data_IF_768118643100
#
_entry.id   IF_768118643100
#
_cell.length_a   1.000
_cell.length_b   1.000
_cell.length_c   1.000
_cell.angle_alpha   90.00
_cell.angle_beta   90.00
_cell.angle_gamma   90.00
#
_symmetry.space_group_name_H-M   'P 1'
#
loop_
_entity.id
_entity.type
_entity.pdbx_description
1 polymer ?
#
# COMPACT_ATOMS: atom_id res chain seq x y z
N UNK A 1 -33.22 21.65 -43.29
CA UNK A 1 -33.10 22.93 -41.82
C UNK A 1 -32.33 22.78 -41.20
N UNK A 2 -30.99 23.47 -41.28
CA UNK A 2 -29.72 23.63 -40.55
C UNK A 2 -30.16 24.17 -39.05
N UNK A 3 -29.94 23.31 -37.72
CA UNK A 3 -30.27 23.87 -36.88
C UNK A 3 -28.31 24.20 -36.28
N UNK A 4 -28.11 25.56 -36.01
CA UNK A 4 -27.10 26.00 -35.50
C UNK A 4 -26.61 25.58 -34.10
N UNK A 5 -25.65 24.65 -33.65
CA UNK A 5 -25.75 24.34 -32.42
C UNK A 5 -24.32 25.57 -31.79
N UNK A 6 -24.78 26.35 -31.70
CA UNK A 6 -23.75 26.94 -30.72
C UNK A 6 -23.09 26.58 -29.45
N UNK A 7 -21.55 26.35 -30.10
CA UNK A 7 -20.18 26.65 -29.28
C UNK A 7 -20.43 26.78 -27.94
N UNK A 8 -21.20 26.28 -26.77
CA UNK A 8 -20.76 26.51 -25.08
C UNK A 8 -19.61 26.60 -24.94
N UNK A 9 -19.44 27.67 -23.96
CA UNK A 9 -18.32 28.12 -23.09
C UNK A 9 -17.85 27.32 -22.55
N UNK A 10 -16.19 26.61 -22.88
CA UNK A 10 -16.16 25.21 -22.04
C UNK A 10 -15.85 25.45 -20.89
N UNK A 11 -15.74 26.58 -20.06
CA UNK A 11 -16.07 27.33 -18.40
C UNK A 11 -17.00 26.63 -17.57
N UNK A 12 -18.36 26.41 -18.47
CA UNK A 12 -19.42 25.96 -18.48
C UNK A 12 -19.54 24.59 -18.19
N UNK A 13 -19.09 23.56 -18.97
CA UNK A 13 -19.20 22.02 -19.18
C UNK A 13 -18.24 21.61 -18.05
N UNK A 14 -17.18 21.92 -17.65
CA UNK A 14 -16.50 21.92 -16.07
C UNK A 14 -17.87 21.68 -15.11
N UNK A 15 -18.61 22.72 -15.25
CA UNK A 15 -19.39 22.80 -13.87
C UNK A 15 -20.71 21.70 -13.85
N UNK A 16 -20.84 21.30 -15.37
CA UNK A 16 -21.94 20.54 -15.85
C UNK A 16 -21.52 18.58 -15.25
N UNK A 17 -20.19 18.32 -16.02
CA UNK A 17 -19.84 17.47 -15.73
C UNK A 17 -19.28 17.15 -13.96
N UNK A 18 -18.71 18.16 -13.29
CA UNK A 18 -19.00 18.00 -11.57
C UNK A 18 -20.07 18.12 -11.12
N UNK A 19 -21.41 18.42 -11.77
CA UNK A 19 -22.48 18.56 -11.17
C UNK A 19 -23.33 17.11 -11.21
N UNK A 20 -22.65 16.08 -11.87
CA UNK A 20 -23.29 14.77 -12.13
C UNK A 20 -22.25 13.67 -10.97
N UNK A 21 -21.07 14.33 -10.66
CA UNK A 21 -20.20 13.21 -9.84
C UNK A 21 -20.33 13.74 -8.38
N UNK A 22 -21.27 15.30 -8.29
CA UNK A 22 -22.15 15.45 -6.88
C UNK A 22 -23.15 14.96 -6.18
N UNK A 23 -24.05 14.06 -7.41
CA UNK A 23 -24.90 13.39 -7.26
C UNK A 23 -24.53 12.36 -6.61
N UNK A 24 -23.78 11.71 -7.39
CA UNK A 24 -22.79 10.07 -6.87
C UNK A 24 -22.19 10.28 -5.47
N UNK A 25 -21.61 11.79 -5.52
CA UNK A 25 -20.37 11.75 -4.35
C UNK A 25 -21.85 11.80 -2.82
N UNK A 26 -23.02 12.51 -2.87
CA UNK A 26 -24.11 12.96 -2.09
C UNK A 26 -24.66 11.32 -1.58
N UNK A 27 -24.81 10.62 -2.11
CA UNK A 27 -25.34 9.15 -2.26
C UNK A 27 -24.38 8.41 -0.99
N UNK A 28 -23.30 9.10 -1.15
CA UNK A 28 -22.30 7.60 -0.22
C UNK A 28 -21.71 8.43 0.98
N UNK A 29 -22.21 9.51 1.43
CA UNK A 29 -22.08 9.78 2.71
C UNK A 29 -22.82 8.50 3.24
N UNK A 30 -22.63 7.54 3.71
CA UNK A 30 -22.94 6.21 4.66
C UNK A 30 -22.45 6.30 5.90
N UNK A 31 -22.92 6.44 7.40
CA UNK A 31 -22.21 6.35 7.94
C UNK A 31 -21.16 5.77 8.18
N UNK A 32 -20.17 6.92 8.65
CA UNK A 32 -18.43 5.41 8.78
C UNK A 32 -18.85 4.31 9.57
N UNK A 33 -18.62 3.12 9.57
CA UNK A 33 -18.07 1.27 9.79
C UNK A 33 -17.82 1.58 11.33
N UNK A 34 -18.12 1.21 12.41
CA UNK A 34 -17.52 1.54 13.77
C UNK A 34 -16.28 0.57 13.48
N UNK A 35 -15.12 1.15 14.65
CA UNK A 35 -13.79 -0.13 14.03
C UNK A 35 -13.98 -1.21 14.31
N UNK A 36 -13.81 -2.28 13.43
CA UNK A 36 -14.20 -3.81 13.48
C UNK A 36 -12.65 -4.25 14.85
N UNK A 37 -11.81 -3.54 14.75
CA UNK A 37 -10.76 -4.00 16.33
C UNK A 37 -10.39 -2.59 16.73
N UNK A 38 -10.13 -2.78 18.19
CA UNK A 38 -9.60 -1.69 18.71
C UNK A 38 -8.18 -1.93 19.34
N UNK A 39 -7.29 -0.73 18.77
CA UNK A 39 -5.77 -1.13 18.85
C UNK A 39 -5.26 0.05 19.70
N UNK A 40 -4.73 -0.04 20.93
CA UNK A 40 -3.32 0.85 21.38
C UNK A 40 -2.48 1.01 20.36
N UNK A 41 -2.28 2.43 20.24
CA UNK A 41 -1.11 3.00 19.57
C UNK A 41 0.30 3.33 20.70
N UNK A 42 0.98 2.92 20.28
CA UNK A 42 2.55 3.36 21.05
C UNK A 42 2.52 4.92 21.32
N UNK A 43 2.71 5.36 22.57
CA UNK A 43 3.17 6.58 22.69
C UNK A 43 4.73 7.23 22.71
N UNK A 44 5.18 7.94 21.80
CA UNK A 44 6.59 8.30 21.47
C UNK A 44 6.51 9.30 22.38
N UNK A 45 7.95 8.98 23.10
CA UNK A 45 8.47 9.90 24.13
C UNK A 45 9.68 10.12 23.95
N UNK A 46 10.42 9.53 23.08
CA UNK A 46 11.72 9.93 22.62
C UNK A 46 12.42 9.37 20.90
N UNK A 47 13.14 9.58 19.99
CA UNK A 47 13.61 9.78 18.88
C UNK A 47 14.31 7.87 19.36
N UNK A 48 13.99 7.13 18.98
CA UNK A 48 14.20 5.58 18.54
C UNK A 48 15.63 5.59 17.50
N UNK A 49 16.62 5.12 17.51
CA UNK A 49 17.62 6.27 16.82
C UNK A 49 17.74 4.70 15.94
N UNK A 50 17.07 3.36 15.86
CA UNK A 50 17.15 2.81 14.59
C UNK A 50 15.79 3.26 13.70
N UNK A 51 14.75 3.34 14.26
CA UNK A 51 13.84 4.41 13.61
C UNK A 51 14.51 4.97 12.85
N UNK A 52 15.11 6.08 13.28
CA UNK A 52 15.74 7.66 12.74
C UNK A 52 16.45 6.80 11.51
N UNK A 53 17.65 6.10 11.82
CA UNK A 53 18.38 5.44 10.88
C UNK A 53 17.90 4.88 9.54
N UNK A 54 16.86 4.16 9.96
CA UNK A 54 15.81 3.44 8.77
C UNK A 54 15.64 4.95 8.23
N UNK A 55 14.75 6.15 8.70
CA UNK A 55 14.16 7.15 7.73
C UNK A 55 15.40 7.71 7.24
N UNK A 56 16.29 8.16 8.11
CA UNK A 56 17.48 8.39 7.44
C UNK A 56 18.24 7.71 5.84
N UNK A 57 18.07 6.82 5.87
CA UNK A 57 17.99 5.55 4.54
C UNK A 57 17.07 5.63 3.36
N UNK A 58 16.42 6.50 3.64
CA UNK A 58 15.32 6.91 2.51
C UNK A 58 16.21 7.83 1.25
N UNK A 59 15.89 7.57 -0.16
CA UNK A 59 16.81 7.95 -1.18
C UNK A 59 16.23 8.65 -1.79
N UNK A 60 16.43 10.03 -2.10
CA UNK A 60 15.63 10.98 -3.26
C UNK A 60 16.30 10.22 -4.26
N UNK A 61 17.26 9.70 -4.65
CA UNK A 61 17.57 9.60 -5.84
C UNK A 61 16.44 8.10 -6.34
N UNK A 62 16.21 7.03 -5.43
CA UNK A 62 15.76 6.34 -5.38
C UNK A 62 13.67 6.57 -5.77
N UNK A 63 13.32 7.41 -5.17
CA UNK A 63 12.25 8.48 -5.32
C UNK A 63 11.72 8.46 -6.98
N UNK A 64 13.09 9.73 -7.36
CA UNK A 64 13.20 10.12 -8.24
C UNK A 64 13.09 8.94 -9.77
N UNK A 65 13.69 8.09 -9.77
CA UNK A 65 14.13 6.84 -10.57
C UNK A 65 12.85 6.32 -10.65
N UNK A 66 11.71 5.89 -9.14
CA UNK A 66 10.78 5.07 -9.20
C UNK A 66 9.69 6.24 -10.17
N UNK A 67 9.48 7.50 -9.74
CA UNK A 67 8.89 8.77 -10.56
C UNK A 67 8.96 8.61 -11.59
N UNK A 68 10.15 8.89 -12.89
CA UNK A 68 11.02 8.60 -13.73
C UNK A 68 10.41 7.46 -14.56
N UNK A 69 10.14 6.80 -13.98
CA UNK A 69 9.73 5.23 -14.55
C UNK A 69 8.61 5.21 -14.58
N UNK A 70 7.29 5.77 -13.60
CA UNK A 70 6.14 5.19 -14.03
C UNK A 70 5.49 6.52 -14.55
N UNK A 71 5.75 7.77 -14.68
CA UNK A 71 5.64 9.09 -15.33
C UNK A 71 6.28 8.45 -17.27
N UNK A 72 7.29 7.52 -17.20
CA UNK A 72 7.37 7.66 -18.82
C UNK A 72 6.19 6.37 -19.52
N UNK A 73 5.36 5.73 -18.88
CA UNK A 73 4.11 5.01 -19.29
C UNK A 73 3.44 6.24 -19.71
N UNK A 74 3.13 6.17 -21.14
CA UNK A 74 2.45 6.73 -21.83
C UNK A 74 1.22 7.16 -21.00
N UNK A 75 0.14 6.11 -20.38
CA UNK A 75 -0.61 6.74 -19.20
C UNK A 75 -0.55 5.19 -18.50
N UNK A 76 -0.79 5.72 -17.23
CA UNK A 76 -1.39 4.11 -16.36
C UNK A 76 -3.11 4.01 -15.98
N UNK A 77 -4.12 4.83 -16.71
CA UNK A 77 -5.12 4.69 -16.35
C UNK A 77 -6.03 3.27 -16.51
N UNK A 78 -6.33 2.72 -15.54
CA UNK A 78 -6.92 1.89 -15.30
C UNK A 78 -7.75 1.10 -15.96
N UNK A 79 -8.29 1.45 -17.27
CA UNK A 79 -8.42 1.08 -18.52
C UNK A 79 -7.90 0.47 -19.61
N UNK A 80 -6.41 1.23 -19.68
CA UNK A 80 -5.99 1.20 -20.52
C UNK A 80 -4.85 -0.11 -20.65
N UNK A 81 -4.49 -0.25 -21.93
CA UNK A 81 -3.97 -1.44 -22.49
C UNK A 81 -2.46 -1.42 -21.61
N UNK A 82 -1.91 -0.25 -21.63
CA UNK A 82 -0.36 0.08 -20.35
C UNK A 82 -1.05 -0.62 -18.87
N UNK A 83 -1.93 -0.66 -18.90
CA UNK A 83 -1.90 -0.70 -17.14
C UNK A 83 -1.50 -2.45 -16.84
N UNK A 84 -1.50 -3.07 -17.75
CA UNK A 84 -1.14 -4.39 -17.30
C UNK A 84 0.72 -4.29 -17.33
N UNK A 85 1.36 -3.62 -18.20
CA UNK A 85 2.05 -3.03 -18.18
C UNK A 85 3.11 -3.12 -16.91
N UNK A 86 2.28 -1.79 -16.20
CA UNK A 86 2.79 -1.64 -15.02
C UNK A 86 2.44 -2.09 -13.65
N UNK A 87 1.41 -2.86 -13.67
CA UNK A 87 1.10 -3.86 -12.76
C UNK A 87 2.19 -4.93 -12.70
N UNK A 88 2.67 -5.43 -13.74
CA UNK A 88 3.95 -6.50 -14.03
C UNK A 88 5.36 -6.00 -13.51
N UNK A 89 5.09 -4.43 -14.20
CA UNK A 89 6.92 -4.12 -13.37
C UNK A 89 6.84 -4.15 -11.98
N UNK A 90 5.45 -3.50 -11.26
CA UNK A 90 5.52 -3.31 -10.01
C UNK A 90 5.55 -4.77 -9.11
N UNK A 91 4.73 -5.95 -9.77
CA UNK A 91 4.88 -7.02 -9.21
C UNK A 91 6.53 -8.02 -9.31
N UNK A 92 7.07 -7.45 -10.46
CA UNK A 92 8.32 -7.95 -10.74
C UNK A 92 9.42 -6.88 -9.64
N UNK A 93 9.56 -5.48 -9.45
CA UNK A 93 10.03 -5.06 -8.93
C UNK A 93 9.61 -5.49 -7.63
N UNK A 94 8.73 -5.48 -6.57
CA UNK A 94 8.32 -6.11 -5.57
C UNK A 94 9.19 -7.13 -5.46
N UNK A 95 9.00 -8.21 -6.20
CA UNK A 95 9.16 -9.60 -6.32
C UNK A 95 11.40 -9.45 -5.82
N UNK A 96 11.70 -8.25 -6.52
CA UNK A 96 12.93 -8.33 -6.23
C UNK A 96 13.25 -7.69 -5.24
N UNK A 97 12.51 -7.52 -3.89
CA UNK A 97 12.98 -7.53 -3.02
C UNK A 97 12.88 -8.11 -1.85
N UNK A 98 13.31 -7.66 -0.37
CA UNK A 98 13.37 -9.23 0.80
C UNK A 98 12.48 -9.19 1.05
N UNK A 99 11.06 -8.84 0.25
CA UNK A 99 9.94 -9.37 1.08
C UNK A 99 9.01 -10.99 1.14
N UNK A 100 8.68 -11.06 1.70
CA UNK A 100 8.23 -12.94 1.62
C UNK A 100 7.11 -13.21 0.83
N UNK A 101 6.40 -12.31 0.38
CA UNK A 101 5.47 -12.76 -0.90
C UNK A 101 5.16 -11.15 -1.44
N UNK A 102 4.64 -11.48 -3.11
CA UNK A 102 3.95 -10.39 -3.87
C UNK A 102 2.63 -11.31 -4.11
N UNK A 103 1.48 -10.43 -3.78
CA UNK A 103 -0.05 -10.89 -4.34
C UNK A 103 -0.58 -9.87 -5.60
N UNK A 104 -1.13 -10.57 -6.73
CA UNK A 104 -1.63 -9.82 -7.57
C UNK A 104 -3.23 -9.97 -6.53
N UNK A 105 -4.16 -8.88 -6.46
CA UNK A 105 -5.08 -8.86 -5.97
C UNK A 105 -6.38 -8.97 -7.81
N UNK A 106 -6.76 -9.42 -7.78
CA UNK A 106 -7.85 -8.80 -8.67
C UNK A 106 -9.10 -8.97 -8.06
N UNK A 107 -10.04 -8.16 -8.77
CA UNK A 107 -11.32 -6.95 -8.39
C UNK A 107 -11.93 -6.94 -9.62
N UNK A 108 -13.20 -7.22 -9.10
CA UNK A 108 -14.60 -6.97 -10.50
C UNK A 108 -14.78 -5.85 -10.43
N UNK A 109 -14.90 -5.39 -11.28
CA UNK A 109 -15.74 -3.62 -11.90
C UNK A 109 -17.08 -4.29 -12.01
N UNK A 110 -17.76 -4.18 -10.63
CA UNK A 110 -19.25 -4.29 -10.41
C UNK A 110 -20.12 -3.03 -11.27
N UNK A 111 -21.05 -3.47 -12.07
CA UNK A 111 -22.10 -2.61 -12.82
C UNK A 111 -21.19 -1.15 -13.47
N UNK A 112 -19.89 -1.05 -13.90
CA UNK A 112 -19.44 -0.38 -14.86
C UNK A 112 -19.60 -1.08 -16.44
N UNK A 113 -19.18 -0.67 -17.48
CA UNK A 113 -18.86 -0.67 -18.90
C UNK A 113 -17.15 -0.95 -19.29
N UNK A 114 -16.52 -1.20 -17.57
CA UNK A 114 -15.63 -1.93 -17.99
C UNK A 114 -15.55 -2.79 -17.52
N UNK A 115 -14.61 -3.58 -18.55
CA UNK A 115 -14.76 -5.37 -18.18
C UNK A 115 -13.28 -6.14 -17.60
N UNK A 116 -12.39 -5.28 -17.68
CA UNK A 116 -11.07 -5.25 -17.80
C UNK A 116 -10.21 -4.13 -17.03
N UNK A 117 -9.56 -4.74 -15.99
CA UNK A 117 -8.57 -3.31 -15.25
C UNK A 117 -7.37 -3.66 -14.56
N UNK A 118 -6.50 -3.13 -13.88
CA UNK A 118 -5.20 -3.91 -13.58
C UNK A 118 -5.65 -4.73 -12.32
N UNK A 119 -4.31 -5.10 -11.50
CA UNK A 119 -4.37 -5.66 -10.71
C UNK A 119 -4.36 -4.66 -9.31
N UNK A 120 -4.76 -5.03 -8.02
CA UNK A 120 -3.74 -4.19 -7.10
C UNK A 120 -2.54 -5.34 -6.70
N UNK A 121 -1.48 -4.60 -6.14
CA UNK A 121 -0.17 -4.95 -6.84
C UNK A 121 -0.17 -4.98 -4.78
N UNK A 122 0.54 -6.28 -4.01
CA UNK A 122 0.78 -6.14 -2.42
C UNK A 122 1.64 -6.91 -1.81
N UNK A 123 3.05 -6.30 -1.96
CA UNK A 123 4.02 -6.96 -1.36
C UNK A 123 3.82 -7.35 0.39
N UNK A 124 4.03 -8.71 0.99
CA UNK A 124 3.72 -8.90 2.34
C UNK A 124 4.83 -9.09 2.73
N UNK A 125 5.19 -8.59 3.99
CA UNK A 125 6.12 -8.91 4.83
C UNK A 125 5.75 -9.80 6.10
N UNK A 126 5.80 -10.99 6.84
CA UNK A 126 5.28 -11.45 7.87
C UNK A 126 5.75 -11.47 8.91
N UNK A 127 5.03 -10.55 10.09
CA UNK A 127 4.95 -10.53 11.56
C UNK A 127 5.65 -11.41 11.97
N UNK A 128 6.99 -11.71 13.02
CA UNK A 128 7.56 -13.11 14.09
C UNK A 128 6.57 -13.26 14.86
N UNK A 129 5.76 -12.02 15.43
CA UNK A 129 5.23 -12.65 17.16
C UNK A 129 3.39 -12.13 16.94
N UNK A 130 3.11 -11.49 15.67
CA UNK A 130 1.63 -11.44 15.56
C UNK A 130 1.72 -11.08 14.22
N UNK A 131 1.92 -12.16 13.60
CA UNK A 131 1.67 -12.18 11.75
C UNK A 131 0.41 -11.92 11.14
N UNK A 132 -0.74 -12.19 12.70
CA UNK A 132 -2.67 -11.99 12.21
C UNK A 132 -2.86 -10.68 12.28
N UNK A 133 -1.19 -9.88 12.67
CA UNK A 133 -1.99 -8.21 13.05
C UNK A 133 -1.26 -7.58 11.84
N UNK A 134 -1.99 -6.75 11.03
CA UNK A 134 -1.24 -6.00 9.90
C UNK A 134 -1.67 -4.43 9.80
N UNK A 135 -0.22 -4.40 9.94
CA UNK A 135 -0.20 -2.69 9.20
C UNK A 135 -0.02 -2.12 8.01
N UNK A 136 -0.87 -1.91 7.27
CA UNK A 136 -0.27 -1.12 6.29
C UNK A 136 -0.30 0.09 5.05
N UNK A 137 0.69 0.06 4.43
CA UNK A 137 0.89 1.17 4.16
C UNK A 137 0.37 1.00 2.48
N UNK A 138 0.15 2.66 1.69
CA UNK A 138 -0.53 2.35 0.25
C UNK A 138 -0.38 3.19 -0.24
N UNK A 139 -0.31 3.28 -1.88
CA UNK A 139 -0.84 4.31 -2.78
C UNK A 139 -1.41 3.78 -4.41
N UNK A 140 -2.33 4.68 -4.87
CA UNK A 140 -2.94 3.96 -6.00
C UNK A 140 -1.52 4.05 -6.89
N UNK A 141 -1.36 3.32 -7.92
CA UNK A 141 -0.71 3.59 -9.01
C UNK A 141 -1.47 3.77 -10.40
N UNK A 142 -2.68 3.88 -10.47
CA UNK A 142 -3.40 4.36 -12.21
C UNK A 142 -3.06 6.13 -12.13
N UNK A 143 -3.57 6.52 -12.92
CA UNK A 143 -2.82 7.67 -13.68
C UNK A 143 -4.47 8.20 -14.42
N UNK A 144 -5.08 9.56 -14.31
CA UNK A 144 -5.89 9.81 -15.25
C UNK A 144 -5.61 11.35 -15.82
N UNK A 145 -6.21 11.31 -16.68
CA UNK A 145 -6.22 13.42 -17.58
C UNK A 145 -8.09 13.04 -18.18
N UNK A 146 -7.91 14.48 -17.75
CA UNK A 146 -9.51 15.09 -18.71
C UNK A 146 -9.23 15.29 -20.22
N UNK A 147 -8.36 15.47 -20.55
CA UNK A 147 -7.84 15.90 -22.30
C UNK A 147 -8.84 14.68 -23.23
N UNK A 148 -9.50 14.13 -23.07
CA UNK A 148 -10.53 12.97 -23.56
C UNK A 148 -10.91 12.03 -23.01
N UNK A 149 -11.84 10.92 -24.53
CA UNK A 149 -12.24 9.85 -23.53
C UNK A 149 -11.49 8.22 -23.78
N UNK A 150 -10.63 8.02 -24.65
CA UNK A 150 -10.00 7.15 -25.24
C UNK A 150 -8.62 6.73 -24.15
N UNK A 151 -9.00 5.98 -23.74
CA UNK A 151 -7.63 5.45 -22.24
C UNK A 151 -6.21 5.53 -22.87
N UNK A 152 -6.12 4.66 -23.96
CA UNK A 152 -5.11 4.59 -24.94
C UNK A 152 -4.16 5.81 -25.50
N UNK A 153 -4.93 6.67 -26.00
CA UNK A 153 -4.46 7.83 -26.60
C UNK A 153 -4.23 9.21 -25.72
N UNK A 154 -4.72 9.27 -24.61
CA UNK A 154 -4.36 10.43 -23.54
C UNK A 154 -3.17 9.89 -22.69
N UNK A 155 -2.56 11.06 -23.09
CA UNK A 155 -1.11 11.02 -22.51
C UNK A 155 -1.18 11.61 -20.86
N UNK A 156 -1.45 10.63 -19.75
CA UNK A 156 -1.59 11.17 -18.36
C UNK A 156 -0.13 10.76 -17.39
N UNK A 157 1.04 11.10 -17.25
CA UNK A 157 2.21 10.73 -16.45
C UNK A 157 1.68 10.65 -15.28
N UNK A 158 0.56 11.40 -14.93
CA UNK A 158 0.77 11.32 -13.33
C UNK A 158 1.90 11.04 -12.47
N UNK A 159 2.93 12.16 -12.33
CA UNK A 159 3.69 11.85 -11.71
C UNK A 159 3.45 12.24 -10.17
N UNK A 160 2.79 13.10 -9.87
CA UNK A 160 2.56 13.66 -8.30
C UNK A 160 1.09 12.83 -7.99
N UNK A 161 0.32 12.77 -8.99
CA UNK A 161 -0.60 11.74 -8.90
C UNK A 161 -0.95 10.63 -9.70
N UNK A 162 -0.41 9.51 -9.51
CA UNK A 162 0.64 9.29 -7.83
C UNK A 162 1.23 8.17 -7.90
N UNK A 163 2.40 8.49 -8.57
CA UNK A 163 3.75 8.11 -8.99
C UNK A 163 4.86 8.78 -7.98
N UNK A 164 4.12 9.59 -7.11
CA UNK A 164 5.04 10.43 -5.94
C UNK A 164 4.96 9.34 -4.76
N UNK A 165 3.91 9.14 -4.30
CA UNK A 165 3.04 7.77 -3.59
C UNK A 165 3.50 6.71 -3.52
N UNK A 166 3.20 6.25 -4.55
CA UNK A 166 3.55 4.71 -5.03
C UNK A 166 5.20 4.67 -4.72
N UNK A 167 6.40 5.85 -5.02
CA UNK A 167 7.49 5.90 -4.91
C UNK A 167 7.87 5.61 -3.40
N UNK A 168 7.01 6.77 -2.67
CA UNK A 168 7.03 6.38 -0.99
C UNK A 168 6.84 5.15 -0.92
N UNK A 169 6.04 4.35 -0.88
CA UNK A 169 5.38 2.95 -0.71
C UNK A 169 6.57 2.01 -1.10
N UNK A 170 6.96 2.13 -2.18
CA UNK A 170 8.15 1.02 -2.61
C UNK A 170 9.14 1.67 -2.40
N UNK A 171 10.18 2.89 -2.12
CA UNK A 171 11.22 3.02 -1.03
C UNK A 171 11.03 2.08 0.68
N UNK A 172 9.76 2.57 0.95
CA UNK A 172 9.56 2.04 2.20
C UNK A 172 9.82 0.49 2.37
N UNK A 173 9.62 -0.38 1.46
CA UNK A 173 9.57 -1.52 1.17
C UNK A 173 10.52 -2.71 0.75
N UNK A 174 11.58 -1.40 -0.04
CA UNK A 174 13.26 -1.83 0.13
C UNK A 174 13.99 -1.35 1.44
N UNK A 175 13.27 -0.61 2.11
CA UNK A 175 14.83 -0.53 3.27
C UNK A 175 13.76 -1.04 4.02
N UNK A 176 12.60 -1.30 4.83
CA UNK A 176 11.97 -2.28 6.02
C UNK A 176 11.68 -4.12 5.57
N UNK A 177 12.14 -4.31 4.25
CA UNK A 177 12.32 -5.39 3.98
C UNK A 177 13.61 -6.66 4.56
N UNK A 178 14.28 -5.44 4.58
CA UNK A 178 15.57 -6.09 5.13
C UNK A 178 15.77 -6.18 6.59
N UNK A 179 14.86 -5.86 7.48
CA UNK A 179 14.60 -5.98 8.53
C UNK A 179 13.38 -7.07 9.55
N UNK A 180 13.46 -7.53 10.25
CA UNK A 180 12.01 -8.23 11.17
C UNK A 180 11.21 -7.33 12.02
N UNK A 181 9.66 -7.40 11.87
CA UNK A 181 8.98 -7.24 12.55
C UNK A 181 7.79 -7.42 13.28
N UNK A 182 7.05 -7.47 14.64
CA UNK A 182 6.48 -8.07 15.43
C UNK A 182 5.10 -8.45 14.71
N UNK A 183 4.52 -7.43 13.94
CA UNK A 183 3.45 -7.79 12.83
C UNK A 183 4.34 -7.22 11.58
N UNK A 184 2.80 -8.11 10.53
CA UNK A 184 2.71 -8.31 9.29
C UNK A 184 2.84 -6.70 8.78
N UNK A 185 3.61 -6.57 7.98
CA UNK A 185 3.34 -5.39 6.70
C UNK A 185 2.98 -5.66 5.05
N UNK A 186 2.00 -4.76 4.94
CA UNK A 186 1.42 -4.91 3.76
C UNK A 186 2.18 -3.53 2.92
N UNK A 187 3.01 -3.59 1.66
CA UNK A 187 3.17 -2.41 1.47
C UNK A 187 2.13 -2.68 -0.16
N UNK A 188 1.13 -1.77 -0.20
CA UNK A 188 -0.08 -1.70 -1.37
C UNK A 188 0.41 -0.99 -2.48
N UNK A 189 -0.24 -1.05 -3.77
CA UNK A 189 -0.60 -0.54 -4.73
C UNK A 189 -1.61 -0.70 -5.47
N UNK A 190 -2.62 0.57 -4.94
CA UNK A 190 -4.25 0.27 -5.52
C UNK A 190 -3.45 0.52 -7.46
N UNK A 191 -5.02 -0.57 -7.27
CA UNK A 191 -5.45 0.40 -9.31
C UNK A 191 -6.97 0.53 -9.27
N UNK A 192 -7.19 1.56 -10.37
CA UNK A 192 -8.67 2.11 -10.40
C UNK A 192 -9.04 3.01 -9.06
N UNK A 193 -8.36 3.99 -8.47
CA UNK A 193 -8.38 4.75 -7.79
C UNK A 193 -9.53 6.13 -8.25
N UNK A 194 -8.93 6.60 -9.36
CA UNK A 194 -9.16 7.28 -10.10
C UNK A 194 -10.66 7.21 -11.27
N UNK A 195 -11.08 5.98 -10.89
CA UNK A 195 -12.83 5.86 -11.32
C UNK A 195 -13.32 5.76 -9.74
N UNK A 196 -13.22 5.81 -8.90
CA UNK A 196 -13.82 6.03 -7.59
C UNK A 196 -13.44 5.00 -6.75
N UNK A 197 -12.18 4.79 -6.00
CA UNK A 197 -11.47 3.94 -5.17
C UNK A 197 -11.61 2.30 -5.24
N UNK A 198 -11.50 1.69 -6.95
CA UNK A 198 -12.46 0.52 -6.89
C UNK A 198 -11.29 -0.56 -6.23
N UNK A 199 -10.09 -0.63 -6.63
CA UNK A 199 -9.23 -1.33 -5.86
C UNK A 199 -9.47 -1.83 -4.48
N UNK A 200 -8.76 -0.72 -3.67
CA UNK A 200 -9.11 -0.49 -2.49
C UNK A 200 -10.21 -0.78 -1.53
N UNK A 201 -11.33 -0.27 -2.58
CA UNK A 201 -12.59 -0.51 -1.76
C UNK A 201 -13.07 -1.99 -1.86
N UNK A 202 -12.20 -2.69 -2.73
CA UNK A 202 -12.33 -4.28 -3.00
C UNK A 202 -11.66 -4.72 -1.92
N UNK A 203 -10.23 -4.65 -1.63
CA UNK A 203 -9.57 -5.29 -0.73
C UNK A 203 -9.90 -5.05 0.52
N UNK A 204 -10.49 -3.72 0.75
CA UNK A 204 -10.31 -3.45 2.24
C UNK A 204 -12.14 -4.24 2.40
N UNK A 205 -12.97 -4.46 1.81
CA UNK A 205 -13.93 -5.27 1.46
C UNK A 205 -13.87 -6.80 2.12
N UNK A 206 -12.81 -7.24 1.01
CA UNK A 206 -12.07 -8.58 1.13
C UNK A 206 -11.52 -8.69 2.90
N UNK A 207 -10.76 -8.12 3.20
CA UNK A 207 -10.46 -8.15 4.36
C UNK A 207 -11.37 -7.92 5.81
N UNK A 208 -12.42 -7.23 5.39
CA UNK A 208 -13.48 -7.36 6.22
C UNK A 208 -13.96 -8.23 6.47
N UNK A 209 -14.60 -8.79 5.45
CA UNK A 209 -15.65 -10.38 4.80
C UNK A 209 -14.80 -11.43 5.89
N UNK A 210 -12.80 -11.51 6.12
CA UNK A 210 -11.98 -12.30 6.44
C UNK A 210 -12.00 -12.28 7.97
N UNK A 211 -12.61 -10.78 8.37
CA UNK A 211 -12.17 -10.73 9.63
C UNK A 211 -10.83 -10.66 9.79
N UNK A 212 -10.03 -9.97 9.01
CA UNK A 212 -8.58 -9.33 8.85
C UNK A 212 -8.19 -8.43 10.05
N UNK A 213 -7.37 -8.60 10.40
CA UNK A 213 -6.95 -7.40 11.76
C UNK A 213 -6.31 -6.66 11.27
N UNK A 214 -6.61 -5.52 11.07
CA UNK A 214 -5.66 -4.59 10.22
C UNK A 214 -5.53 -2.94 11.75
N UNK A 215 -4.32 -3.13 12.14
CA UNK A 215 -4.22 -2.41 13.02
C UNK A 215 -4.11 -0.76 12.79
N UNK A 216 -3.35 -0.34 11.05
CA UNK A 216 -3.66 0.78 10.61
C UNK A 216 -3.31 0.75 9.01
N UNK A 217 -3.80 2.02 8.36
CA UNK A 217 -3.50 1.92 6.99
C UNK A 217 -3.04 3.78 7.02
N UNK A 218 -1.75 3.16 6.44
CA UNK A 218 -1.45 4.75 5.43
C UNK A 218 -1.09 5.12 4.46
N UNK A 219 -2.23 5.89 4.28
CA UNK A 219 -1.90 6.30 2.84
C UNK A 219 -1.22 7.72 2.29
N UNK A 220 -0.39 7.50 1.10
CA UNK A 220 0.51 8.15 0.44
C UNK A 220 -0.32 8.48 -1.08
N UNK A 221 -0.80 9.68 -1.31
CA UNK A 221 -1.29 10.86 -2.39
C UNK A 221 -0.90 12.00 -2.59
N UNK A 222 -0.02 12.38 -3.99
CA UNK A 222 0.65 13.66 -3.68
C UNK A 222 1.44 14.56 -2.81
N UNK A 223 2.40 13.69 -3.36
CA UNK A 223 3.48 14.17 -1.86
C UNK A 223 4.76 15.10 -2.48
N UNK A 224 4.33 15.41 -3.92
CA UNK A 224 5.81 15.69 -4.85
C UNK A 224 5.70 17.10 -5.50
N UNK A 225 4.51 18.12 -4.99
CA UNK A 225 4.58 19.37 -5.08
C UNK A 225 4.42 20.30 -4.04
N UNK A 226 5.48 21.60 -3.89
CA UNK A 226 5.19 22.36 -2.59
C UNK A 226 5.50 23.76 -3.61
N UNK A 227 4.26 24.56 -3.09
CA UNK A 227 3.86 25.74 -3.38
C UNK A 227 5.63 26.91 -3.56
N UNK A 228 5.72 27.46 -4.29
CA UNK A 228 6.83 28.32 -4.37
C UNK A 228 6.86 29.37 -3.04
N UNK A 229 7.67 29.54 -2.16
CA UNK A 229 8.10 30.17 -0.53
C UNK A 229 6.89 29.56 0.27
N UNK A 230 6.55 28.44 0.11
CA UNK A 230 6.16 27.64 1.41
C UNK A 230 7.12 26.56 1.62
N UNK A 231 7.18 26.39 3.24
CA UNK A 231 7.89 25.63 4.17
C UNK A 231 7.15 24.01 3.95
N UNK A 232 7.84 22.92 3.88
CA UNK A 232 7.53 21.40 3.70
C UNK A 232 6.54 21.43 5.27
N UNK A 233 5.95 20.81 4.96
CA UNK A 233 4.47 20.51 5.71
C UNK A 233 3.29 19.76 5.63
N UNK A 234 3.24 18.77 6.29
CA UNK A 234 1.65 17.37 5.52
C UNK A 234 0.12 17.72 6.22
N UNK A 235 -0.34 18.22 4.94
CA UNK A 235 -2.04 17.88 5.84
C UNK A 235 -2.14 16.37 5.44
N UNK A 236 -3.18 16.11 7.18
CA UNK A 236 -3.11 14.91 7.22
C UNK A 236 -5.10 14.33 7.84
N UNK A 237 -5.35 13.93 6.46
CA UNK A 237 -6.57 13.89 6.39
C UNK A 237 -7.14 12.34 7.13
N UNK A 238 -8.23 12.07 8.00
CA UNK A 238 -8.82 11.49 8.97
C UNK A 238 -10.55 11.60 9.61
N UNK A 239 -10.78 10.90 9.79
CA UNK A 239 -12.19 10.91 10.12
C UNK A 239 -12.36 10.93 11.63
N UNK A 240 -13.14 11.60 12.39
CA UNK A 240 -13.16 11.67 13.56
C UNK A 240 -13.36 10.62 14.29
N UNK A 241 -13.93 9.03 13.76
CA UNK A 241 -13.35 7.76 14.94
C UNK A 241 -11.91 7.53 14.17
N UNK A 242 -10.88 7.90 13.21
CA UNK A 242 -9.88 7.23 13.05
C UNK A 242 -9.13 8.58 14.32
N UNK A 243 -9.13 8.99 14.96
CA UNK A 243 -8.34 10.34 15.84
C UNK A 243 -7.89 9.94 16.83
N UNK A 244 -7.89 8.46 16.88
CA UNK A 244 -6.76 7.63 17.81
C UNK A 244 -5.43 7.30 16.88
N UNK A 245 -5.44 7.01 15.81
CA UNK A 245 -4.38 7.26 14.72
C UNK A 245 -4.03 7.84 14.30
N UNK A 246 -4.47 9.03 13.98
CA UNK A 246 -4.69 10.49 14.04
C UNK A 246 -3.51 10.95 15.11
N UNK A 247 -3.80 10.73 16.35
CA UNK A 247 -2.76 11.11 17.26
C UNK A 247 -1.51 10.43 17.27
N UNK A 248 -1.53 8.98 16.98
CA UNK A 248 -0.05 8.72 16.83
C UNK A 248 0.29 9.41 15.93
N UNK A 249 0.15 9.69 14.36
CA UNK A 249 0.57 10.50 13.74
C UNK A 249 1.48 11.64 14.34
N UNK A 250 0.78 12.40 15.10
CA UNK A 250 1.08 14.10 15.66
C UNK A 250 2.09 13.49 16.58
N UNK A 251 1.88 12.52 17.36
CA UNK A 251 2.77 12.32 18.42
C UNK A 251 4.08 11.99 17.96
N UNK A 252 3.95 10.78 16.92
CA UNK A 252 5.31 10.39 16.15
C UNK A 252 5.80 11.59 15.62
N UNK A 253 5.60 12.56 14.33
CA UNK A 253 5.89 13.39 14.36
C UNK A 253 6.46 15.08 14.71
N UNK A 254 5.76 14.94 16.16
CA UNK A 254 6.19 15.92 17.24
C UNK A 254 7.60 15.71 17.48
N UNK A 255 7.85 14.14 17.98
CA UNK A 255 9.21 13.56 18.05
C UNK A 255 10.40 13.69 17.24
N UNK A 256 10.11 13.18 15.90
CA UNK A 256 10.96 12.97 14.84
C UNK A 256 11.15 14.01 13.59
N UNK A 257 9.74 14.83 14.03
CA UNK A 257 10.30 16.08 12.94
C UNK A 257 9.58 17.32 13.44
N UNK A 258 10.05 18.05 14.74
CA UNK A 258 9.44 18.78 15.14
C UNK A 258 9.51 20.48 14.54
N UNK A 259 10.15 20.03 13.16
CA UNK A 259 10.60 21.56 12.54
C UNK A 259 9.34 20.91 11.24
N UNK A 260 8.42 20.25 10.96
CA UNK A 260 7.69 19.80 9.42
C UNK A 260 5.98 19.35 10.74
N UNK A 261 5.62 21.00 10.28
CA UNK A 261 3.63 21.00 11.00
C UNK A 261 3.02 19.81 10.55
N UNK A 262 2.27 19.10 11.06
CA UNK A 262 1.05 18.14 10.74
C UNK A 262 -0.19 18.80 10.87
N UNK A 263 -0.70 18.74 9.83
CA UNK A 263 -2.11 19.68 10.39
C UNK A 263 -2.96 19.42 9.64
N UNK A 264 -4.46 19.04 10.63
CA UNK A 264 -5.79 18.52 9.66
C UNK A 264 -6.27 18.97 9.12
N UNK A 265 -6.70 18.61 8.00
CA UNK A 265 -7.34 19.05 6.56
C UNK A 265 -8.10 18.17 6.26
N UNK A 266 -9.09 18.56 4.83
CA UNK A 266 -10.04 17.77 4.30
C UNK A 266 -9.84 18.25 2.62
N UNK A 267 -10.23 17.38 1.82
CA UNK A 267 -10.55 17.49 0.84
C UNK A 267 -11.57 18.31 -0.08
N UNK A 268 -11.42 19.96 -0.20
CA UNK A 268 -13.50 19.89 -0.38
C UNK A 268 -13.97 18.93 -1.33
N UNK A 269 -12.89 18.54 -2.53
CA UNK A 269 -13.48 18.06 -3.82
C UNK A 269 -12.49 16.44 -3.75
N UNK A 270 -12.71 15.73 -3.41
CA UNK A 270 -11.72 14.49 -3.89
C UNK A 270 -12.20 13.29 -2.72
N UNK A 271 -11.51 12.54 -3.14
CA UNK A 271 -11.10 11.35 -1.79
C UNK A 271 -9.98 10.39 -2.15
N UNK A 272 -9.49 9.63 -0.98
CA UNK A 272 -8.59 8.79 -1.35
C UNK A 272 -8.58 7.82 -0.57
N UNK A 273 -7.46 6.73 -0.89
CA UNK A 273 -7.95 5.42 -0.59
C UNK A 273 -7.94 4.88 0.97
N UNK A 274 -7.46 5.54 1.59
CA UNK A 274 -7.88 5.45 2.78
C UNK A 274 -9.50 5.38 3.49
N UNK A 275 -10.16 5.83 2.90
CA UNK A 275 -11.99 5.96 2.91
C UNK A 275 -12.39 4.69 2.69
N UNK A 276 -11.86 4.30 1.83
CA UNK A 276 -12.42 2.24 1.48
C UNK A 276 -12.17 1.77 2.57
N UNK A 277 -10.81 1.88 3.57
CA UNK A 277 -10.77 1.01 4.58
C UNK A 277 -11.40 1.49 6.13
N UNK A 278 -11.64 3.42 5.93
CA UNK A 278 -12.19 3.57 6.80
C UNK A 278 -13.37 3.16 6.97
N UNK A 279 -14.58 3.12 5.48
CA UNK A 279 -16.33 2.58 5.28
C UNK A 279 -15.83 0.98 5.55
N UNK A 280 -15.11 0.54 5.73
CA UNK A 280 -14.88 -0.72 6.28
C UNK A 280 -14.72 -1.07 7.32
N UNK A 281 -14.40 -0.21 8.56
CA UNK A 281 -14.48 -0.54 9.76
C UNK A 281 -12.71 -0.43 10.17
N UNK A 282 -11.82 0.21 9.68
CA UNK A 282 -10.17 -0.02 10.07
C UNK A 282 -9.99 1.50 9.74
N UNK A 283 -9.02 2.06 10.90
CA UNK A 283 -8.20 3.07 11.13
C UNK A 283 -7.24 2.99 9.94
N UNK A 284 -7.71 4.29 9.27
CA UNK A 284 -7.12 4.70 8.00
C UNK A 284 -6.69 6.58 8.09
N UNK A 285 -5.67 7.25 7.93
CA UNK A 285 -5.48 8.05 7.77
C UNK A 285 -4.29 8.37 6.30
N UNK A 286 -4.76 9.54 5.89
CA UNK A 286 -3.84 10.03 4.38
C UNK A 286 -3.07 11.01 5.04
N UNK A 287 -1.67 11.30 4.21
CA UNK A 287 -0.73 12.11 4.09
C UNK A 287 -1.25 12.77 2.96
N UNK A 288 -1.19 13.94 2.93
CA UNK A 288 -1.06 14.67 2.00
C UNK A 288 -0.43 15.91 1.54
N UNK A 289 0.06 16.49 0.52
CA UNK A 289 0.38 17.90 0.44
C UNK A 289 -0.50 18.68 0.85
N UNK A 290 -0.21 20.15 0.37
CA UNK A 290 -1.18 21.43 0.88
C UNK A 290 -2.14 21.37 0.09
N UNK A 291 -3.69 20.92 0.64
CA UNK A 291 -4.96 21.06 0.20
C UNK A 291 -5.24 22.32 -0.37
N UNK A 292 -4.61 23.70 -0.09
CA UNK A 292 -5.25 24.94 -0.23
C UNK A 292 -4.40 25.23 -1.59
N UNK A 293 -3.06 24.63 -1.74
CA UNK A 293 -2.16 24.92 -3.07
C UNK A 293 -1.53 23.73 -3.18
N UNK A 294 -2.04 22.52 -3.52
CA UNK A 294 -1.99 21.32 -4.38
C UNK A 294 -1.59 21.68 -5.89
N UNK A 295 -1.13 20.62 -6.46
CA UNK A 295 -0.52 20.52 -7.85
C UNK A 295 -1.87 21.02 -8.45
N UNK A 296 -1.58 21.76 -8.94
CA UNK A 296 -2.27 22.68 -10.57
C UNK A 296 -2.35 21.56 -11.99
N UNK A 297 -1.81 21.19 -11.65
CA UNK A 297 -1.16 19.93 -12.44
C UNK A 297 -1.66 18.77 -12.85
N UNK A 298 -2.07 18.28 -11.51
CA UNK A 298 -2.91 16.96 -11.33
C UNK A 298 -4.28 16.96 -12.51
N UNK A 299 -4.28 15.24 -13.07
CA UNK A 299 -5.27 14.96 -14.53
C UNK A 299 -4.72 15.74 -15.54
N UNK A 300 -3.71 16.22 -15.69
CA UNK A 300 -3.66 16.61 -16.88
C UNK A 300 -1.89 15.86 -17.64
N UNK A 301 -2.03 16.02 -18.81
CA UNK A 301 -0.27 16.06 -19.40
C UNK A 301 1.19 16.28 -18.83
N UNK A 302 0.61 17.50 -18.24
CA UNK A 302 2.05 18.59 -17.59
C UNK A 302 2.17 17.90 -15.84
N UNK A 303 1.14 17.11 -15.16
CA UNK A 303 1.48 15.92 -14.33
C UNK A 303 3.12 15.31 -14.55
N UNK A 304 4.08 16.28 -14.11
CA UNK A 304 5.44 15.64 -14.71
C UNK A 304 6.71 16.02 -13.83
N UNK A 305 7.53 15.09 -13.19
CA UNK A 305 8.44 15.72 -12.85
C UNK A 305 9.07 17.03 -13.39
N UNK A 306 9.38 18.14 -11.85
CA UNK A 306 10.25 19.41 -12.74
C UNK A 306 8.95 20.54 -12.83
N UNK A 307 7.47 19.66 -12.70
CA UNK A 307 6.39 20.59 -12.50
C UNK A 307 5.47 20.67 -11.60
N UNK A 308 4.38 19.13 -11.59
CA UNK A 308 3.72 18.81 -10.89
C UNK A 308 4.53 18.01 -9.22
N UNK A 309 5.87 17.10 -9.97
CA UNK A 309 6.73 17.05 -8.29
C UNK A 309 8.18 17.92 -8.99
N UNK A 310 7.96 19.24 -7.82
CA UNK A 310 8.41 20.08 -7.69
C UNK A 310 9.28 19.76 -6.84
N UNK A 311 9.29 19.34 -5.86
CA UNK A 311 10.54 19.13 -4.31
C UNK A 311 10.28 17.37 -4.35
N UNK A 312 11.20 17.09 -4.72
CA UNK A 312 11.31 15.88 -4.57
C UNK A 312 11.71 15.42 -2.88
N UNK A 313 12.62 16.83 -2.12
CA UNK A 313 12.65 16.78 -0.64
C UNK A 313 11.31 16.66 0.44
N UNK A 314 10.45 17.23 -0.39
CA UNK A 314 8.99 17.06 0.04
C UNK A 314 8.57 15.45 0.63
N UNK A 315 8.71 14.77 -0.79
CA UNK A 315 7.94 13.51 -0.94
C UNK A 315 9.48 12.71 -0.36
N UNK A 316 10.31 12.83 -0.07
CA UNK A 316 11.19 12.38 1.03
C UNK A 316 10.60 12.32 2.04
N UNK A 317 10.38 13.38 2.65
CA UNK A 317 9.83 13.62 4.15
C UNK A 317 8.20 12.92 4.44
N UNK A 318 7.66 13.16 3.31
CA UNK A 318 6.84 12.24 3.42
C UNK A 318 7.22 10.41 3.34
N UNK A 319 7.77 9.99 2.76
CA UNK A 319 8.36 8.76 2.61
C UNK A 319 8.72 8.79 4.22
N UNK A 320 9.66 9.30 5.05
CA UNK A 320 10.32 8.87 5.94
C UNK A 320 9.39 9.19 6.78
N UNK A 321 8.44 9.72 7.21
CA UNK A 321 7.15 9.91 7.93
C UNK A 321 6.41 8.67 7.82
N UNK A 322 6.11 8.42 6.89
CA UNK A 322 5.16 7.04 6.45
C UNK A 322 5.99 5.75 6.90
N UNK A 323 7.31 5.54 6.38
CA UNK A 323 8.27 4.64 6.74
C UNK A 323 8.74 4.85 8.35
N UNK A 324 8.60 5.58 9.09
CA UNK A 324 8.92 5.61 10.43
C UNK A 324 7.62 5.12 11.51
N UNK A 325 6.05 5.58 10.97
CA UNK A 325 5.06 5.02 11.24
C UNK A 325 4.79 3.73 11.38
N UNK A 326 4.90 3.93 9.83
CA UNK A 326 4.62 1.86 9.58
C UNK A 326 5.90 0.74 10.74
N UNK A 327 6.80 1.34 10.21
CA UNK A 327 8.27 0.61 10.90
C UNK A 327 8.09 0.92 12.79
N UNK A 328 7.60 1.55 13.53
CA UNK A 328 7.13 1.64 15.05
C UNK A 328 5.98 0.96 15.72
N UNK A 329 5.14 0.65 14.08
CA UNK A 329 3.41 0.28 14.82
C UNK A 329 3.92 -1.18 14.39
N UNK A 330 4.24 -1.59 13.04
CA UNK A 330 4.73 -3.26 13.24
C UNK A 330 5.85 -3.57 14.11
N UNK A 331 6.48 -2.81 14.89
CA UNK A 331 7.13 -3.39 16.23
C UNK A 331 8.46 -4.14 15.57
N UNK A 332 9.24 -2.49 15.24
CA UNK A 332 10.36 -3.49 14.81
C UNK A 332 11.58 -3.61 15.72
N UNK A 333 11.76 -5.18 15.33
CA UNK A 333 12.63 -6.17 16.27
C UNK A 333 13.84 -5.72 16.46
N UNK A 334 14.29 -5.33 18.07
CA UNK A 334 15.74 -5.09 17.88
C UNK A 334 16.96 -5.88 17.48
N UNK A 335 16.69 -7.33 16.45
CA UNK A 335 17.18 -8.55 16.23
C UNK A 335 17.29 -7.74 15.01
N UNK A 336 18.40 -7.18 14.46
CA UNK A 336 18.38 -7.50 12.91
C UNK A 336 19.27 -9.02 13.64
N UNK A 337 18.73 -9.92 13.10
CA UNK A 337 19.46 -11.27 12.47
C UNK A 337 19.64 -10.90 11.35
N UNK A 338 20.58 -11.08 10.94
CA UNK A 338 21.08 -11.22 9.71
C UNK A 338 19.99 -12.91 9.56
N UNK A 339 19.43 -13.31 8.17
CA UNK A 339 18.77 -14.15 7.96
C UNK A 339 19.75 -15.62 8.38
N UNK A 340 19.11 -15.90 9.40
CA UNK A 340 20.27 -16.56 9.91
C UNK A 340 20.16 -18.32 9.17
N UNK A 341 21.21 -17.86 8.24
CA UNK A 341 22.30 -18.79 7.42
C UNK A 341 22.34 -20.21 8.01
N UNK A 342 22.01 -20.39 8.96
CA UNK A 342 21.78 -21.43 10.17
C UNK A 342 20.85 -21.65 10.09
N UNK A 343 19.49 -21.81 9.99
CA UNK A 343 18.83 -22.54 9.61
C UNK A 343 18.16 -23.07 8.52
N UNK A 344 19.08 -23.32 7.54
CA UNK A 344 18.86 -24.73 6.21
C UNK A 344 17.83 -25.32 6.30
N UNK A 345 16.61 -25.05 6.47
CA UNK A 345 15.26 -25.52 5.91
C UNK A 345 15.29 -25.88 4.44
N UNK A 346 15.03 -26.85 3.98
CA UNK A 346 14.65 -27.34 2.48
C UNK A 346 13.04 -27.42 2.16
N UNK A 347 12.78 -27.52 1.43
CA UNK A 347 11.19 -27.54 0.86
C UNK A 347 11.00 -27.93 0.04
N UNK A 348 10.83 -29.35 -0.01
CA UNK A 348 10.37 -30.03 -1.52
C UNK A 348 9.80 -31.19 -1.72
N UNK A 349 9.44 -31.25 -2.82
CA UNK A 349 8.99 -30.51 -3.93
C UNK A 349 8.15 -29.58 -3.73
N UNK A 350 8.70 -27.93 -4.55
CA UNK A 350 7.33 -26.78 -4.24
C UNK A 350 7.59 -26.29 -5.36
N UNK A 351 6.89 -26.36 -6.98
CA UNK A 351 5.19 -26.84 -6.42
C UNK A 351 5.40 -28.22 -5.89
N UNK A 352 4.14 -28.61 -4.86
CA UNK A 352 4.09 -29.91 -4.29
C UNK A 352 2.72 -29.91 -5.02
N UNK A 353 2.61 -31.57 -5.59
CA UNK A 353 1.64 -31.87 -5.86
C UNK A 353 0.13 -32.54 -4.60
N UNK A 354 1.02 -33.63 -3.90
CA UNK A 354 0.15 -33.95 -2.97
C UNK A 354 1.11 -33.97 -1.13
N UNK A 355 2.09 -34.27 -1.23
CA UNK A 355 3.12 -33.96 -0.61
C UNK A 355 4.21 -32.91 -0.71
N UNK A 356 4.61 -32.21 0.61
CA UNK A 356 6.34 -31.53 0.51
C UNK A 356 7.22 -32.16 1.86
N UNK A 357 8.30 -32.36 1.34
CA UNK A 357 9.33 -32.81 2.10
C UNK A 357 10.05 -31.55 3.17
N UNK A 358 9.95 -31.26 4.26
CA UNK A 358 10.54 -30.54 5.02
C UNK A 358 11.41 -30.78 6.04
N UNK A 359 12.75 -30.45 5.79
CA UNK A 359 14.11 -30.96 6.14
C UNK A 359 15.17 -30.00 6.64
N UNK A 360 15.51 -29.84 7.94
CA UNK A 360 16.40 -29.42 8.49
C UNK A 360 17.53 -29.89 9.42
N UNK A 361 18.55 -29.54 9.35
CA UNK A 361 20.06 -29.75 10.74
C UNK A 361 19.47 -29.46 11.82
N UNK A 362 18.42 -28.61 12.19
CA UNK A 362 18.38 -27.65 13.51
C UNK A 362 16.83 -28.07 14.43
N UNK A 363 16.55 -30.00 14.16
CA UNK A 363 15.41 -29.92 14.69
C UNK A 363 13.88 -29.43 14.55
N UNK A 364 13.22 -29.47 13.86
CA UNK A 364 11.78 -29.12 13.49
C UNK A 364 10.81 -29.17 14.88
N UNK A 365 10.50 -28.10 15.69
CA UNK A 365 9.95 -27.63 17.10
C UNK A 365 8.06 -27.14 16.17
N UNK A 366 7.85 -26.67 15.39
CA UNK A 366 6.32 -26.76 14.98
C UNK A 366 6.11 -26.26 13.83
N UNK A 367 5.01 -26.28 12.72
CA UNK A 367 4.69 -26.07 11.28
C UNK A 367 3.74 -25.19 11.19
N UNK A 368 3.12 -23.89 10.96
CA UNK A 368 1.91 -22.86 10.75
C UNK A 368 1.97 -22.93 9.77
N UNK A 369 0.52 -23.17 8.53
CA UNK A 369 0.31 -22.73 7.21
C UNK A 369 -0.84 -22.02 7.18
N UNK A 370 -0.33 -20.60 6.71
CA UNK A 370 -1.36 -19.91 6.67
C UNK A 370 -2.10 -19.58 5.11
N UNK A 371 -2.59 -19.05 4.68
CA UNK A 371 -3.21 -18.31 3.10
C UNK A 371 -2.57 -17.16 2.87
N UNK A 372 -2.98 -16.81 1.62
CA UNK A 372 -2.16 -15.37 1.34
C UNK A 372 -2.66 -14.16 2.13
N UNK A 373 -3.95 -14.34 3.02
CA UNK A 373 -4.58 -13.28 3.71
C UNK A 373 -3.83 -13.72 5.23
N UNK A 374 -2.71 -14.42 5.47
CA UNK A 374 -2.36 -14.27 6.87
C UNK A 374 -3.63 -15.51 7.75
N UNK A 375 -4.20 -16.01 7.40
CA UNK A 375 -5.65 -17.05 7.90
C UNK A 375 -5.13 -18.13 8.26
N UNK A 376 -4.84 -18.73 9.68
CA UNK A 376 -4.21 -19.78 9.76
C UNK A 376 -4.81 -21.35 9.31
N UNK A 377 -4.23 -21.79 8.63
CA UNK A 377 -4.89 -23.03 7.98
C UNK A 377 -4.72 -24.53 8.59
N UNK A 378 -3.49 -24.15 8.97
CA UNK A 378 -3.27 -25.62 9.88
C UNK A 378 -1.68 -25.18 10.84
N UNK A 379 -1.67 -25.93 12.07
CA UNK A 379 -0.67 -25.60 12.72
C UNK A 379 -0.52 -27.01 13.72
N UNK A 380 1.15 -27.41 13.34
CA UNK A 380 1.58 -29.02 13.74
C UNK A 380 2.85 -28.43 15.00
N UNK A 381 2.65 -29.45 16.36
CA UNK A 381 3.37 -29.47 16.84
C UNK A 381 4.54 -30.25 16.61
N UNK A 382 5.88 -30.06 16.44
CA UNK A 382 7.26 -31.44 16.26
C UNK A 382 7.95 -31.60 17.29
N UNK A 383 8.79 -32.74 17.61
CA UNK A 383 9.13 -32.83 18.71
C UNK A 383 11.16 -32.89 18.44
N UNK A 384 11.53 -32.03 17.40
CA UNK A 384 12.89 -31.93 17.32
C UNK A 384 13.14 -33.25 15.98
N UNK A 385 12.58 -33.16 15.34
CA UNK A 385 12.95 -33.71 14.00
C UNK A 385 13.50 -33.19 12.86
N UNK A 386 14.31 -33.94 12.32
CA UNK A 386 15.04 -33.33 11.26
C UNK A 386 13.91 -33.20 9.84
N UNK A 387 13.20 -34.06 9.83
CA UNK A 387 12.15 -34.44 9.04
C UNK A 387 10.98 -34.45 8.97
N UNK A 388 10.44 -33.83 8.02
CA UNK A 388 8.74 -34.34 8.10
C UNK A 388 8.02 -33.73 7.24
N UNK A 389 6.81 -34.55 6.52
CA UNK A 389 6.65 -35.27 5.25
C UNK A 389 5.02 -34.30 5.31
N UNK A 390 4.89 -33.00 5.12
CA UNK A 390 3.61 -32.36 4.94
C UNK A 390 2.73 -32.76 3.53
N UNK A 391 1.65 -32.81 4.54
CA UNK A 391 0.40 -33.36 3.24
C UNK A 391 -0.08 -32.25 2.71
N UNK A 392 -0.39 -31.99 1.48
CA UNK A 392 -1.20 -31.09 0.61
C UNK A 392 -2.34 -31.43 -0.26
N UNK A 393 -2.44 -32.67 -0.16
CA UNK A 393 -3.62 -33.19 -0.82
C UNK A 393 -5.08 -32.53 -0.21
N UNK A 394 -5.18 -32.17 0.74
CA UNK A 394 -6.47 -31.54 1.79
C UNK A 394 -6.56 -30.07 0.92
N UNK A 395 -5.43 -29.20 0.66
CA UNK A 395 -4.96 -27.98 0.28
C UNK A 395 -5.85 -27.92 -1.83
N UNK A 396 -6.33 -26.66 -1.56
CA UNK A 396 -6.65 -26.13 -2.94
C UNK A 396 -5.70 -25.78 -3.71
N UNK A 397 -5.79 -26.18 -5.07
CA UNK A 397 -4.68 -25.43 -5.72
C UNK A 397 -4.44 -23.99 -5.48
N UNK A 398 -2.99 -23.42 -5.01
CA UNK A 398 -2.71 -22.32 -4.63
C UNK A 398 -1.75 -21.82 -3.86
N UNK A 399 -1.34 -20.32 -3.40
CA UNK A 399 0.29 -20.16 -2.64
C UNK A 399 -0.16 -20.51 -1.06
N UNK A 400 0.51 -20.57 -0.41
CA UNK A 400 0.58 -20.85 1.18
C UNK A 400 1.79 -20.37 1.55
N UNK A 401 1.79 -19.90 2.75
CA UNK A 401 3.05 -19.37 3.37
C UNK A 401 2.80 -20.77 4.54
N UNK A 402 4.24 -20.87 4.63
CA UNK A 402 4.45 -22.04 5.38
C UNK A 402 5.62 -21.80 6.81
N UNK A 403 5.68 -21.33 7.86
CA UNK A 403 6.11 -21.32 8.86
C UNK A 403 6.63 -22.22 9.82
N UNK A 404 7.90 -22.18 9.84
CA UNK A 404 8.45 -23.83 10.32
C UNK A 404 9.91 -23.11 11.26
N UNK A 405 9.07 -23.79 12.45
CA UNK A 405 9.73 -23.54 14.10
C UNK A 405 10.93 -24.76 14.02
N UNK A 406 11.99 -24.20 14.33
CA UNK A 406 13.33 -25.16 14.68
C UNK A 406 14.16 -24.66 15.93
N UNK A 407 15.21 -25.44 16.61
CA UNK A 407 15.18 -25.08 17.87
C UNK A 407 16.24 -23.80 17.60
N UNK A 408 16.67 -23.23 16.51
CA UNK A 408 17.64 -22.42 16.67
C UNK A 408 16.45 -20.76 15.81
N UNK A 409 15.50 -20.93 15.57
CA UNK A 409 14.21 -20.01 15.30
C UNK A 409 13.56 -20.29 13.84
N UNK A 410 12.98 -19.25 13.42
CA UNK A 410 11.73 -19.73 12.30
C UNK A 410 11.89 -18.99 11.31
N UNK A 411 11.62 -19.73 10.58
CA UNK A 411 11.53 -19.76 9.15
C UNK A 411 10.57 -19.34 7.86
N UNK A 412 10.10 -18.98 7.27
CA UNK A 412 8.95 -18.69 6.62
C UNK A 412 9.20 -18.68 4.93
N UNK A 413 8.65 -19.58 4.26
CA UNK A 413 9.04 -20.03 3.23
C UNK A 413 7.45 -20.42 2.36
N UNK A 414 7.25 -19.98 1.12
CA UNK A 414 6.40 -19.87 0.18
C UNK A 414 5.88 -21.92 -0.11
N UNK A 415 4.46 -22.50 -0.29
CA UNK A 415 4.20 -23.47 -0.66
C UNK A 415 3.22 -23.40 -1.77
N UNK A 416 4.07 -23.54 -2.47
CA UNK A 416 2.62 -23.79 -3.83
C UNK A 416 2.28 -25.43 -4.14
N UNK A 417 0.95 -25.08 -3.98
CA UNK A 417 -0.20 -26.67 -4.21
C UNK A 417 -0.32 -26.69 -5.72
N UNK A 418 -0.32 -27.80 -6.01
CA UNK A 418 -0.48 -28.02 -8.08
C UNK A 418 -2.14 -28.43 -7.83
#
# INVERSE_FOLDING_TARGET
MQACVSAQNPRNMKKIIFATWLLFGALWASAQAPHLYEHDYPVITEVNPQIRALMDSVSVDSLRATIEHLSAYHTRRYDSRFIYDVQNWLYEHYGSLDVDTVIKHDFKLQNLSITETGDNILAVQWGTKYPDEFVICGAHYDSYAYDGYDPDTIRSPGADDNASGVSGIIETARILSQYTFDRSIIYANWCAEECGLLGSAAYAADCAAQGMDIVGYFNLDMTGYLEEGSDIHVHLMYTTQDSTIANYVYNFSHIYFPEMPIRQAWLEWGDSDYSSFNRNGYPAVHSFEDVNASSPFIHSRDDILGLSVNNLEQSKRFTELNLGLVATLAGLNNYSMPENENTKVALYPNPADNEVNILTEDGLQSITVCNLLGQQIEAIALNGTNHFVFKTNSYATGIYMISIATEKGVTTKRLIVK
#
